data_IF_971597047950
#
_entry.id   IF_971597047950
#
_cell.length_a   1.000
_cell.length_b   1.000
_cell.length_c   1.000
_cell.angle_alpha   90.00
_cell.angle_beta   90.00
_cell.angle_gamma   90.00
#
_symmetry.space_group_name_H-M   'P 1'
#
loop_
_entity.id
_entity.type
_entity.pdbx_description
1 polymer ?
#
# COMPACT_ATOMS: atom_id res chain seq x y z
N UNK A 1 -68.14 54.15 29.83
CA UNK A 1 -67.34 53.85 30.52
C UNK A 1 -66.04 52.82 30.46
N UNK A 2 -64.70 53.27 30.57
CA UNK A 2 -63.38 53.02 30.17
C UNK A 2 -62.99 52.41 31.25
N UNK A 3 -62.87 51.04 31.69
CA UNK A 3 -62.22 50.51 32.77
C UNK A 3 -60.71 50.95 32.31
N UNK A 4 -59.89 51.73 33.28
CA UNK A 4 -58.66 51.59 33.63
C UNK A 4 -57.89 50.48 34.11
N UNK A 5 -56.92 50.02 33.20
CA UNK A 5 -55.89 48.43 34.32
C UNK A 5 -54.80 49.27 35.01
N UNK A 6 -54.88 48.46 35.86
CA UNK A 6 -53.64 49.34 36.88
C UNK A 6 -51.76 47.80 36.21
N UNK A 7 -51.26 49.42 36.50
CA UNK A 7 -49.76 48.95 35.17
C UNK A 7 -48.90 48.27 36.59
N UNK A 8 -48.74 46.91 36.22
CA UNK A 8 -47.50 46.45 37.39
C UNK A 8 -46.45 46.76 37.25
N UNK A 9 -46.00 47.47 38.31
CA UNK A 9 -44.63 47.85 38.59
C UNK A 9 -43.72 46.38 38.30
N UNK A 10 -42.84 46.46 37.50
CA UNK A 10 -41.86 45.26 37.11
C UNK A 10 -40.38 46.12 38.31
N UNK A 11 -39.93 45.33 39.53
CA UNK A 11 -38.79 45.35 40.37
C UNK A 11 -37.73 44.75 39.67
N UNK A 12 -36.72 45.10 38.80
CA UNK A 12 -35.51 44.92 38.63
C UNK A 12 -34.82 44.40 39.73
N UNK A 13 -34.08 42.91 39.41
CA UNK A 13 -33.21 42.52 41.00
C UNK A 13 -32.28 43.37 40.09
N UNK A 14 -30.99 43.83 41.72
CA UNK A 14 -29.98 44.47 41.76
C UNK A 14 -29.31 43.40 41.50
N UNK A 15 -27.64 43.69 40.10
CA UNK A 15 -26.87 43.42 39.87
C UNK A 15 -25.92 42.78 41.08
N UNK A 16 -25.81 41.75 41.52
CA UNK A 16 -24.67 41.46 42.80
C UNK A 16 -23.60 41.32 41.95
N UNK A 17 -22.07 42.20 42.05
CA UNK A 17 -21.46 42.05 42.15
C UNK A 17 -20.79 40.54 42.01
N UNK A 18 -20.26 40.28 40.74
CA UNK A 18 -19.94 38.75 40.49
C UNK A 18 -18.00 39.46 40.89
N UNK A 19 -17.31 39.10 41.66
CA UNK A 19 -15.80 38.97 41.19
C UNK A 19 -15.22 38.17 41.24
N UNK A 20 -14.40 37.45 40.09
CA UNK A 20 -14.23 36.10 39.30
C UNK A 20 -12.72 36.25 40.51
N UNK A 21 -12.70 34.90 40.97
CA UNK A 21 -11.96 34.49 41.80
C UNK A 21 -10.90 34.06 40.69
N UNK A 22 -9.64 33.95 40.29
CA UNK A 22 -8.65 34.11 39.43
C UNK A 22 -7.97 32.46 40.61
N UNK A 23 -8.84 31.07 40.07
CA UNK A 23 -8.20 30.02 40.35
C UNK A 23 -6.69 30.10 39.59
N UNK A 24 -5.87 30.49 40.14
CA UNK A 24 -4.22 29.70 39.49
C UNK A 24 -4.03 28.33 39.04
N UNK A 25 -4.38 27.77 38.27
CA UNK A 25 -4.07 26.05 37.99
C UNK A 25 -2.48 25.98 37.92
N UNK A 26 -1.84 25.30 38.47
CA UNK A 26 -0.44 25.06 38.33
C UNK A 26 -0.85 24.22 36.83
N UNK A 27 0.38 25.29 36.06
CA UNK A 27 0.83 24.80 34.66
C UNK A 27 1.68 23.02 34.77
N UNK A 28 1.16 22.41 34.71
CA UNK A 28 1.26 21.07 34.54
C UNK A 28 2.24 20.63 33.51
N UNK A 29 3.45 20.54 33.93
CA UNK A 29 4.33 20.46 32.54
C UNK A 29 3.84 19.27 31.77
N UNK A 30 3.22 19.24 30.94
CA UNK A 30 2.70 18.38 30.06
C UNK A 30 4.37 17.87 29.39
N UNK A 31 4.88 16.43 29.65
CA UNK A 31 5.91 16.48 28.71
C UNK A 31 5.36 16.46 27.34
N UNK A 32 6.10 17.70 26.46
CA UNK A 32 5.71 17.24 24.90
C UNK A 32 6.58 15.43 24.92
N UNK A 33 5.64 15.00 24.10
CA UNK A 33 5.77 13.67 23.17
C UNK A 33 6.65 13.92 21.88
N UNK A 34 8.44 13.87 22.17
CA UNK A 34 9.05 14.03 20.93
C UNK A 34 7.81 13.51 19.83
N UNK A 35 7.41 13.91 18.43
CA UNK A 35 6.64 12.99 17.53
C UNK A 35 7.80 12.47 17.16
N UNK A 36 8.26 11.26 17.25
CA UNK A 36 9.11 10.12 16.31
C UNK A 36 8.42 10.49 14.80
N UNK A 37 8.80 11.01 14.04
CA UNK A 37 9.41 11.21 12.99
C UNK A 37 9.34 10.07 12.33
N UNK A 38 9.11 8.73 12.22
CA UNK A 38 9.72 7.90 11.39
C UNK A 38 9.76 8.38 10.18
N UNK A 39 10.75 8.11 9.54
CA UNK A 39 11.08 8.70 8.27
C UNK A 39 10.00 7.87 7.67
N UNK A 40 9.30 8.54 6.86
CA UNK A 40 8.74 7.28 5.19
C UNK A 40 9.44 6.65 5.02
N UNK A 41 8.72 4.96 4.94
CA UNK A 41 9.38 4.27 3.84
C UNK A 41 9.28 4.40 2.91
N UNK A 42 10.09 4.93 2.14
CA UNK A 42 10.35 4.79 0.74
C UNK A 42 9.57 3.33 0.45
N UNK A 43 8.29 3.19 -0.54
CA UNK A 43 7.96 2.22 -1.32
C UNK A 43 9.63 1.53 -1.98
N UNK A 44 9.80 0.36 -1.56
CA UNK A 44 11.09 -0.64 -2.21
C UNK A 44 11.61 -0.50 -1.06
N UNK A 45 11.78 -0.91 0.07
CA UNK A 45 12.64 -0.52 1.50
C UNK A 45 13.53 -1.70 0.93
N UNK A 46 13.68 -2.53 -0.07
CA UNK A 46 14.92 -3.33 -0.23
C UNK A 46 16.04 -3.10 -0.12
N UNK A 47 17.02 -3.61 0.07
CA UNK A 47 18.44 -3.05 0.29
C UNK A 47 19.46 -3.78 -0.65
N UNK A 48 19.86 -3.44 -2.02
CA UNK A 48 20.86 -3.98 -3.10
C UNK A 48 21.73 -4.80 -2.48
N UNK A 49 21.81 -6.33 -2.83
CA UNK A 49 23.03 -7.04 -1.90
C UNK A 49 24.32 -6.40 -2.80
N UNK A 50 25.57 -7.14 -1.73
CA UNK A 50 26.71 -6.97 -2.71
C UNK A 50 26.92 -7.42 -3.89
N UNK A 51 27.71 -6.92 -4.95
CA UNK A 51 27.62 -7.59 -6.13
C UNK A 51 27.94 -8.56 -6.36
N UNK A 52 27.78 -9.62 -6.50
CA UNK A 52 27.60 -11.38 -7.22
C UNK A 52 27.18 -12.18 -5.63
N UNK A 53 26.60 -11.22 -5.12
CA UNK A 53 26.48 -12.10 -3.85
C UNK A 53 24.90 -12.51 -3.37
N UNK A 54 24.01 -11.71 -4.55
CA UNK A 54 22.39 -12.05 -4.35
C UNK A 54 22.40 -12.83 -5.50
N UNK A 55 20.52 -13.06 -5.30
CA UNK A 55 20.10 -13.88 -6.07
C UNK A 55 19.64 -13.55 -7.61
N UNK A 56 20.09 -14.20 -8.87
CA UNK A 56 19.64 -13.55 -9.96
C UNK A 56 18.24 -13.85 -10.04
N UNK A 57 17.74 -12.28 -10.32
CA UNK A 57 16.36 -12.50 -10.95
C UNK A 57 16.32 -12.13 -12.60
N UNK A 58 16.19 -12.23 -13.45
CA UNK A 58 15.84 -11.96 -15.07
C UNK A 58 14.75 -11.43 -14.91
N UNK A 59 14.09 -10.46 -15.43
CA UNK A 59 12.88 -9.78 -15.84
C UNK A 59 12.43 -9.92 -17.06
N UNK A 60 11.62 -10.29 -18.09
CA UNK A 60 11.72 -10.44 -19.85
C UNK A 60 10.49 -10.08 -19.88
N UNK A 61 10.05 -9.08 -21.05
CA UNK A 61 9.49 -8.76 -21.36
C UNK A 61 8.17 -9.64 -22.13
N UNK A 62 7.18 -9.55 -22.70
CA UNK A 62 5.82 -10.36 -23.12
C UNK A 62 6.28 -10.73 -24.32
N UNK A 63 7.58 -10.62 -25.29
CA UNK A 63 7.85 -11.03 -26.30
C UNK A 63 9.43 -12.10 -25.86
N UNK A 64 9.47 -12.09 -24.75
CA UNK A 64 10.50 -13.09 -24.38
C UNK A 64 11.83 -12.78 -24.50
N UNK A 65 12.33 -11.36 -24.44
CA UNK A 65 13.58 -10.45 -24.24
C UNK A 65 13.83 -10.34 -23.10
N UNK A 66 14.69 -10.34 -22.71
CA UNK A 66 15.36 -9.94 -21.59
C UNK A 66 15.42 -8.54 -21.21
N UNK A 67 14.98 -7.60 -20.27
CA UNK A 67 15.14 -6.39 -20.11
C UNK A 67 15.99 -6.28 -19.35
N UNK A 68 16.28 -7.16 -18.15
CA UNK A 68 17.71 -6.58 -16.85
C UNK A 68 17.59 -7.82 -16.21
N UNK A 69 18.67 -8.16 -15.70
CA UNK A 69 18.78 -8.74 -14.98
C UNK A 69 19.32 -8.72 -13.82
N UNK A 70 19.31 -8.60 -12.37
CA UNK A 70 19.63 -8.07 -11.06
C UNK A 70 19.74 -9.05 -10.29
N UNK A 71 20.42 -8.57 -8.71
CA UNK A 71 20.34 -9.44 -7.66
C UNK A 71 19.53 -8.94 -6.16
N UNK A 72 18.97 -9.91 -6.02
CA UNK A 72 18.02 -9.75 -4.88
C UNK A 72 18.59 -10.31 -3.62
N UNK A 73 18.17 -10.36 -2.54
CA UNK A 73 19.00 -10.77 -1.49
C UNK A 73 17.56 -11.99 -1.48
N UNK A 74 17.47 -12.65 -0.27
CA UNK A 74 16.77 -13.56 -0.12
C UNK A 74 15.63 -13.49 0.92
N UNK A 75 14.25 -13.58 0.71
CA UNK A 75 12.82 -13.21 0.86
C UNK A 75 12.51 -11.72 0.31
N UNK A 76 13.11 -11.16 -0.76
CA UNK A 76 12.85 -10.07 -0.91
C UNK A 76 11.77 -10.44 -2.00
N UNK A 77 10.32 -10.07 -1.96
CA UNK A 77 9.70 -10.11 -3.10
C UNK A 77 10.02 -9.27 -4.67
N UNK A 78 8.96 -9.95 -5.83
CA UNK A 78 9.18 -10.09 -6.77
C UNK A 78 9.04 -8.29 -7.52
N UNK A 79 8.02 -7.40 -6.76
CA UNK A 79 7.34 -6.37 -6.93
C UNK A 79 8.42 -5.26 -6.46
N UNK A 80 8.88 -5.74 -5.02
CA UNK A 80 9.77 -4.60 -4.58
C UNK A 80 11.37 -4.70 -5.31
N UNK A 81 11.70 -6.12 -5.88
CA UNK A 81 13.00 -6.10 -6.61
C UNK A 81 12.68 -4.82 -7.84
N UNK A 82 11.37 -5.15 -8.63
CA UNK A 82 11.04 -4.59 -9.51
C UNK A 82 11.31 -2.99 -9.23
N UNK A 83 10.79 -2.55 -8.48
CA UNK A 83 10.60 -1.36 -8.17
C UNK A 83 12.06 -0.41 -7.85
N UNK A 84 13.18 -0.93 -7.06
CA UNK A 84 14.44 -1.14 -6.67
C UNK A 84 15.59 -0.65 -7.88
N UNK A 85 15.16 -1.69 -8.88
CA UNK A 85 15.61 -1.72 -9.90
C UNK A 85 15.32 -1.13 -11.71
N UNK A 86 14.30 0.09 -10.93
CA UNK A 86 13.15 0.38 -12.25
C UNK A 86 12.70 -0.01 -13.16
N UNK A 87 11.93 -1.37 -13.11
CA UNK A 87 11.48 -2.00 -14.01
C UNK A 87 9.89 -1.63 -13.74
N UNK A 88 9.68 -1.60 -14.80
CA UNK A 88 7.86 -1.31 -15.10
C UNK A 88 7.40 -2.27 -14.65
N UNK A 89 7.32 -2.92 -13.50
CA UNK A 89 6.05 -3.58 -12.73
C UNK A 89 5.30 -2.85 -11.73
N UNK A 90 3.55 -2.58 -12.03
CA UNK A 90 3.42 -2.00 -11.40
C UNK A 90 2.51 -2.84 -10.30
N UNK A 91 2.06 -2.24 -9.11
CA UNK A 91 2.24 -2.92 -7.85
C UNK A 91 0.79 -1.71 -7.26
N UNK A 92 0.21 -1.21 -7.71
CA UNK A 92 -1.26 -0.49 -7.12
C UNK A 92 -1.40 -0.35 -5.59
N UNK A 93 -2.02 -1.73 -5.14
CA UNK A 93 -2.25 -2.01 -3.84
C UNK A 93 -0.89 -1.93 -2.78
N UNK A 94 0.18 -2.12 -3.31
CA UNK A 94 1.45 -1.82 -2.58
C UNK A 94 1.58 -3.13 -1.70
N UNK A 95 1.32 -4.53 -2.08
CA UNK A 95 1.51 -5.86 -1.89
C UNK A 95 0.30 -5.92 -1.03
N UNK A 96 -0.67 -5.59 -0.81
CA UNK A 96 -1.79 -5.70 0.26
C UNK A 96 -3.06 -7.42 -0.59
N UNK A 97 -2.39 -7.34 -1.61
CA UNK A 97 -3.49 -8.29 -2.51
C UNK A 97 -4.70 -7.82 -2.92
N UNK A 98 -4.99 -6.25 -3.27
CA UNK A 98 -6.26 -5.81 -3.66
C UNK A 98 -6.04 -5.60 -4.82
N UNK A 99 -4.84 -6.08 -5.67
CA UNK A 99 -5.32 -5.45 -7.04
C UNK A 99 -4.04 -6.85 -8.01
N UNK A 100 -4.62 -6.75 -8.88
CA UNK A 100 -3.62 -7.69 -10.39
C UNK A 100 -2.37 -6.73 -11.09
N UNK A 101 -2.41 -6.08 -10.58
CA UNK A 101 -1.45 -4.79 -11.55
C UNK A 101 0.25 -5.27 -11.42
N UNK A 102 0.38 -6.28 -9.91
CA UNK A 102 2.20 -7.31 -10.18
C UNK A 102 1.62 -8.23 -11.13
N UNK A 103 1.30 -8.66 -11.91
CA UNK A 103 0.82 -10.12 -12.27
C UNK A 103 1.85 -10.25 -13.01
N UNK A 104 2.78 -11.68 -12.28
CA UNK A 104 3.95 -12.08 -13.61
C UNK A 104 3.63 -13.37 -14.05
N UNK A 105 4.43 -14.31 -14.57
CA UNK A 105 4.32 -15.30 -15.71
C UNK A 105 5.83 -15.64 -15.15
N UNK A 106 5.78 -17.05 -14.64
CA UNK A 106 6.93 -17.90 -14.18
C UNK A 106 6.95 -18.85 -15.12
N UNK A 107 8.69 -19.02 -15.03
CA UNK A 107 8.87 -20.61 -15.46
C UNK A 107 8.54 -21.65 -14.65
N UNK A 108 7.45 -23.14 -15.49
CA UNK A 108 6.76 -23.90 -14.68
C UNK A 108 7.74 -24.54 -13.97
N UNK A 109 8.74 -24.76 -14.28
CA UNK A 109 9.92 -25.64 -13.26
C UNK A 109 9.66 -24.50 -12.14
N UNK A 110 9.84 -23.64 -11.99
CA UNK A 110 9.84 -22.53 -10.69
C UNK A 110 8.58 -22.20 -10.03
N UNK A 111 7.60 -22.31 -11.34
CA UNK A 111 6.42 -22.37 -10.36
C UNK A 111 5.47 -23.59 -9.02
N UNK A 112 6.27 -24.81 -10.16
CA UNK A 112 6.07 -25.70 -9.16
C UNK A 112 6.51 -26.18 -7.43
N UNK A 113 7.78 -25.09 -7.65
CA UNK A 113 8.46 -25.26 -6.25
C UNK A 113 8.16 -24.06 -5.46
N UNK A 114 7.23 -23.22 -6.02
CA UNK A 114 6.73 -22.48 -4.53
C UNK A 114 5.48 -22.84 -4.09
N UNK A 115 4.96 -22.61 -2.76
CA UNK A 115 4.26 -22.58 -2.24
C UNK A 115 2.66 -22.46 -3.55
N UNK A 116 1.36 -23.05 -3.42
CA UNK A 116 0.71 -22.87 -3.89
C UNK A 116 0.17 -21.59 -3.27
N UNK A 117 -0.79 -20.51 -4.09
CA UNK A 117 -1.60 -18.90 -4.03
C UNK A 117 -2.63 -19.37 -3.28
N UNK A 118 -2.52 -18.47 -2.38
CA UNK A 118 -3.78 -18.19 -1.30
C UNK A 118 -5.37 -18.29 -2.52
N UNK A 119 -6.20 -18.56 -1.43
CA UNK A 119 -7.46 -18.52 -2.49
C UNK A 119 -7.56 -16.65 -2.72
N UNK A 120 -6.84 -15.27 -1.82
CA UNK A 120 -6.94 -14.04 -2.31
C UNK A 120 -5.93 -14.05 -3.06
N UNK A 121 -4.66 -14.24 -3.30
CA UNK A 121 -4.04 -14.09 -4.54
C UNK A 121 -4.86 -14.29 -6.26
N UNK A 122 -5.17 -16.45 -5.70
CA UNK A 122 -6.29 -16.55 -7.02
C UNK A 122 -7.30 -15.77 -7.55
N UNK A 123 -8.23 -15.03 -6.57
CA UNK A 123 -9.32 -14.30 -6.68
C UNK A 123 -9.03 -12.86 -7.18
N UNK A 124 -7.73 -12.34 -6.88
CA UNK A 124 -7.08 -11.40 -7.90
C UNK A 124 -6.46 -11.59 -9.34
N UNK A 125 -6.34 -13.03 -9.67
CA UNK A 125 -5.50 -13.47 -10.77
C UNK A 125 -6.29 -13.65 -11.35
N UNK A 126 -7.44 -13.75 -11.64
CA UNK A 126 -8.62 -13.92 -12.09
C UNK A 126 -8.74 -12.83 -12.77
N UNK A 127 -8.43 -11.83 -12.35
CA UNK A 127 -8.95 -10.20 -12.71
C UNK A 127 -7.65 -9.80 -13.54
N UNK A 128 -6.72 -10.33 -14.07
CA UNK A 128 -5.83 -10.29 -14.43
C UNK A 128 -5.63 -10.63 -15.83
N UNK A 129 -4.82 -9.36 -17.13
CA UNK A 129 -4.55 -9.70 -17.90
C UNK A 129 -3.67 -10.46 -18.88
N UNK A 130 -4.04 -11.78 -19.53
CA UNK A 130 -3.18 -12.45 -20.13
C UNK A 130 -2.90 -13.54 -19.08
N UNK A 131 -3.95 -14.05 -18.12
CA UNK A 131 -3.76 -15.59 -16.76
C UNK A 131 -2.74 -16.61 -17.81
N UNK A 132 -2.33 -16.73 -17.10
CA UNK A 132 -1.84 -18.49 -17.69
C UNK A 132 -1.56 -19.28 -16.37
N UNK A 133 -0.97 -20.85 -17.07
CA UNK A 133 -1.40 -21.73 -15.49
C UNK A 133 -0.10 -21.36 -14.34
N UNK A 134 0.77 -20.75 -15.21
CA UNK A 134 1.83 -20.02 -14.46
C UNK A 134 2.00 -18.65 -13.44
N UNK A 135 0.81 -18.15 -13.91
CA UNK A 135 0.64 -16.93 -13.38
C UNK A 135 1.05 -16.47 -12.12
N UNK A 136 1.24 -15.69 -11.35
CA UNK A 136 1.63 -15.18 -9.83
C UNK A 136 1.29 -13.48 -9.28
N UNK A 137 0.91 -13.28 -8.36
CA UNK A 137 1.16 -12.21 -8.25
C UNK A 137 2.74 -11.40 -7.57
N UNK A 138 3.27 -10.38 -8.22
CA UNK A 138 5.05 -10.81 -8.15
C UNK A 138 4.92 -10.13 -6.63
N UNK A 139 3.81 -9.58 -5.78
CA UNK A 139 4.44 -9.21 -4.30
C UNK A 139 4.10 -10.46 -3.60
N UNK A 140 3.52 -11.74 -4.18
CA UNK A 140 3.26 -12.55 -3.27
C UNK A 140 4.74 -13.55 -3.36
N UNK A 141 5.23 -13.44 -4.40
CA UNK A 141 6.51 -14.31 -4.91
C UNK A 141 7.70 -13.35 -4.00
N UNK A 142 8.61 -14.68 -2.82
CA UNK A 142 9.35 -14.51 -2.92
C UNK A 142 10.89 -15.04 -3.15
N UNK A 143 11.91 -14.43 -3.97
CA UNK A 143 12.94 -15.08 -3.70
C UNK A 143 13.42 -15.49 -2.70
N UNK A 144 14.38 -17.09 -3.16
CA UNK A 144 14.81 -18.13 -1.92
C UNK A 144 16.30 -18.29 -3.22
N UNK A 145 17.26 -18.68 -2.49
CA UNK A 145 18.29 -19.02 -2.89
C UNK A 145 18.18 -20.31 -4.11
N UNK A 146 17.35 -20.76 -3.62
CA UNK A 146 16.90 -22.25 -4.98
C UNK A 146 16.49 -21.87 -5.81
N UNK A 147 15.97 -20.45 -6.10
CA UNK A 147 15.13 -19.92 -7.29
C UNK A 147 16.33 -18.67 -7.92
N UNK A 148 17.90 -19.03 -7.43
CA UNK A 148 18.95 -18.13 -8.34
C UNK A 148 18.96 -19.00 -10.02
N UNK A 149 18.70 -17.21 -10.72
CA UNK A 149 18.88 -17.64 -12.13
C UNK A 149 16.99 -17.61 -12.50
N UNK A 150 16.43 -17.40 -11.49
CA UNK A 150 14.46 -17.03 -11.89
C UNK A 150 14.82 -16.42 -13.49
N UNK A 151 13.97 -16.54 -13.80
CA UNK A 151 13.49 -15.62 -15.04
C UNK A 151 12.06 -15.44 -14.27
N UNK A 152 11.58 -14.03 -14.75
CA UNK A 152 10.16 -13.38 -14.44
C UNK A 152 9.74 -13.00 -15.67
N UNK A 153 8.56 -13.02 -16.62
CA UNK A 153 8.25 -12.91 -17.37
C UNK A 153 6.85 -11.34 -17.09
N UNK A 154 7.29 -10.74 -17.93
CA UNK A 154 5.82 -9.40 -17.52
C UNK A 154 5.06 -9.76 -18.70
N UNK A 155 3.99 -9.52 -18.26
CA UNK A 155 2.50 -9.95 -19.14
C UNK A 155 2.41 -8.44 -20.10
N UNK A 156 1.65 -8.56 -21.03
CA UNK A 156 1.90 -7.39 -22.53
C UNK A 156 1.07 -6.46 -21.90
N UNK A 157 0.43 -6.22 -20.75
CA UNK A 157 -0.22 -5.59 -20.34
C UNK A 157 -0.78 -5.48 -18.67
N UNK A 158 -0.30 -4.56 -18.02
CA UNK A 158 -1.19 -4.88 -16.61
C UNK A 158 -2.43 -4.11 -16.72
N UNK A 159 -3.67 -4.84 -16.41
CA UNK A 159 -4.63 -4.34 -16.23
C UNK A 159 -5.61 -4.94 -14.84
N UNK A 160 -6.24 -3.69 -14.44
CA UNK A 160 -6.96 -3.92 -13.33
C UNK A 160 -8.56 -4.36 -13.79
N UNK A 161 -8.89 -5.09 -14.27
CA UNK A 161 -10.87 -4.88 -14.21
C UNK A 161 -11.39 -4.26 -13.13
N UNK A 162 -10.94 -4.31 -11.93
CA UNK A 162 -11.87 -3.57 -10.97
C UNK A 162 -12.02 -1.93 -11.25
N UNK A 163 -11.15 -1.89 -11.80
CA UNK A 163 -10.17 -0.22 -11.77
C UNK A 163 -11.06 0.46 -12.86
N UNK A 164 -10.30 -0.49 -14.57
CA UNK A 164 -10.55 -0.13 -15.27
C UNK A 164 -11.73 -0.49 -16.08
N UNK A 165 -12.37 -1.40 -15.49
CA UNK A 165 -14.32 -1.48 -15.89
C UNK A 165 -14.84 -0.53 -15.50
N UNK A 166 -14.78 0.42 -14.66
CA UNK A 166 -15.66 1.64 -14.09
C UNK A 166 -15.76 2.39 -14.87
N UNK A 167 -14.78 2.46 -16.05
CA UNK A 167 -14.82 3.80 -17.09
C UNK A 167 -15.65 3.09 -18.47
N UNK A 168 -16.40 2.43 -18.55
CA UNK A 168 -16.76 1.57 -19.83
C UNK A 168 -18.60 2.32 -19.67
N UNK A 169 -19.07 3.17 -18.79
CA UNK A 169 -20.48 3.79 -18.69
C UNK A 169 -21.00 5.07 -19.42
N UNK A 170 -20.79 5.04 -20.63
CA UNK A 170 -21.45 6.17 -21.28
C UNK A 170 -21.97 5.92 -22.22
#
# INVERSE_FOLDING_TARGET
>A
MAQQMPRIAWHAPSRAAYTPVATRLPRSLVPLRSLSTTPPRGHGGITRPAPGTGIKVTFRDSQGKDIKTVEANDGDDILSIAHEYDIDLEGACEGSIACSTCHVILEEDVFYQLEEPCDDENDMLDLAFGLTDTSRLGCQVHVTRNLDGLVVQLPSATRNMYVDGARGGN
#
